data_IF_946940203863
#
_entry.id   IF_946940203863
#
_cell.length_a   1.000
_cell.length_b   1.000
_cell.length_c   1.000
_cell.angle_alpha   90.00
_cell.angle_beta   90.00
_cell.angle_gamma   90.00
#
_symmetry.space_group_name_H-M   'P 1'
#
loop_
_entity.id
_entity.type
_entity.pdbx_description
1 polymer ?
#
# COMPACT_ATOMS: atom_id res chain seq x y z
N UNK A 1 -31.52 13.00 6.92
CA UNK A 1 -30.94 12.29 7.84
C UNK A 1 -30.09 10.74 7.83
N UNK A 2 -31.12 9.89 6.79
CA UNK A 2 -30.57 8.86 6.45
C UNK A 2 -29.99 8.31 5.33
N UNK A 3 -29.56 9.49 4.57
CA UNK A 3 -28.37 9.99 4.17
C UNK A 3 -26.92 9.94 4.17
N UNK A 4 -26.77 10.27 5.50
CA UNK A 4 -25.78 10.98 6.38
C UNK A 4 -25.75 10.01 7.22
N UNK A 5 -26.19 8.65 7.67
CA UNK A 5 -26.08 7.48 8.34
C UNK A 5 -25.36 6.84 7.80
N UNK A 6 -25.72 6.23 6.33
CA UNK A 6 -25.63 5.48 4.93
C UNK A 6 -23.91 6.14 5.27
N UNK A 7 -23.48 6.98 4.94
CA UNK A 7 -22.50 7.23 4.49
C UNK A 7 -21.38 7.08 5.60
N UNK A 8 -21.72 7.32 6.90
CA UNK A 8 -21.12 7.11 8.18
C UNK A 8 -21.29 6.06 8.25
N UNK A 9 -22.19 4.51 7.82
CA UNK A 9 -22.36 3.47 8.21
C UNK A 9 -20.97 2.91 6.94
N UNK A 10 -21.25 2.85 6.16
CA UNK A 10 -19.99 2.72 4.89
C UNK A 10 -18.18 2.77 4.99
N UNK A 11 -18.50 3.99 6.17
CA UNK A 11 -17.01 4.53 6.28
C UNK A 11 -16.84 3.83 7.45
N UNK A 12 -17.59 3.36 8.44
CA UNK A 12 -17.36 2.72 9.93
C UNK A 12 -17.24 0.93 9.21
N UNK A 13 -17.92 0.49 8.20
CA UNK A 13 -17.62 -1.26 7.83
C UNK A 13 -16.04 -1.22 6.96
N UNK A 14 -15.96 0.27 6.50
CA UNK A 14 -14.32 0.07 5.79
C UNK A 14 -13.60 0.43 6.94
N UNK A 15 -13.51 1.31 7.88
CA UNK A 15 -12.73 1.13 9.27
C UNK A 15 -12.49 -0.27 9.76
N UNK A 16 -13.28 -0.87 10.11
CA UNK A 16 -13.55 -1.76 10.65
C UNK A 16 -12.46 -2.94 9.74
N UNK A 17 -13.10 -3.11 8.38
CA UNK A 17 -12.08 -3.94 7.53
C UNK A 17 -10.79 -3.78 7.58
N UNK A 18 -10.44 -2.67 7.43
CA UNK A 18 -9.01 -1.79 7.42
C UNK A 18 -8.05 -2.10 8.77
N UNK A 19 -8.94 -1.72 9.88
CA UNK A 19 -8.59 -1.15 11.07
C UNK A 19 -7.26 -2.91 11.67
N UNK A 20 -7.29 -4.06 11.33
CA UNK A 20 -6.73 -5.03 11.37
C UNK A 20 -5.60 -5.12 10.74
N UNK A 21 -5.39 -4.64 9.37
CA UNK A 21 -4.56 -5.12 8.20
C UNK A 21 -3.45 -3.83 8.63
N UNK A 22 -3.73 -2.72 9.13
CA UNK A 22 -3.60 -1.31 9.20
C UNK A 22 -2.29 -1.62 10.90
N UNK A 23 -3.34 -1.97 11.96
CA UNK A 23 -2.21 -2.77 12.97
C UNK A 23 -1.63 -3.63 13.10
N UNK A 24 -1.67 -4.76 11.93
CA UNK A 24 -0.35 -5.33 11.60
C UNK A 24 0.83 -5.04 10.66
N UNK A 25 0.50 -4.09 9.80
CA UNK A 25 1.44 -3.76 9.16
C UNK A 25 2.31 -2.96 9.57
N UNK A 26 1.67 -1.71 10.35
CA UNK A 26 2.47 -0.94 11.44
C UNK A 26 3.14 -1.74 12.44
N UNK A 27 2.76 -2.71 13.11
CA UNK A 27 3.68 -3.50 14.07
C UNK A 27 4.96 -4.08 13.76
N UNK A 28 4.38 -4.21 12.21
CA UNK A 28 5.37 -5.38 11.53
C UNK A 28 6.66 -3.91 10.95
N UNK A 29 6.01 -2.34 10.63
CA UNK A 29 6.80 -1.73 10.60
C UNK A 29 8.14 -1.31 11.61
N UNK A 30 7.23 -0.68 12.86
CA UNK A 30 7.77 -0.63 14.48
C UNK A 30 8.85 -1.83 14.58
N UNK A 31 8.51 -3.19 14.66
CA UNK A 31 9.59 -4.23 14.57
C UNK A 31 10.67 -3.90 13.54
N UNK A 32 10.70 -4.06 12.27
CA UNK A 32 11.49 -3.79 11.67
C UNK A 32 12.50 -2.66 12.18
N UNK A 33 11.71 -1.19 11.96
CA UNK A 33 12.68 0.00 12.33
C UNK A 33 13.19 -0.46 14.03
N UNK A 34 12.65 -0.98 14.89
CA UNK A 34 13.33 -1.43 16.18
C UNK A 34 14.52 -2.05 16.18
N UNK A 35 14.08 -3.27 15.72
CA UNK A 35 15.12 -4.92 15.47
C UNK A 35 15.53 -5.07 14.33
N UNK A 36 15.29 -4.91 13.59
CA UNK A 36 16.09 -5.42 12.10
C UNK A 36 17.54 -4.26 12.13
N UNK A 37 18.63 -5.03 11.93
CA UNK A 37 19.60 -4.28 11.64
C UNK A 37 20.39 -4.14 10.00
N UNK A 38 20.62 -3.13 9.94
CA UNK A 38 21.31 -2.21 8.36
C UNK A 38 21.83 -4.00 8.04
N UNK A 39 22.12 -4.45 8.58
CA UNK A 39 23.56 -5.57 8.08
C UNK A 39 22.46 -6.26 7.14
N UNK A 40 21.77 -7.10 8.33
CA UNK A 40 20.64 -7.69 7.75
C UNK A 40 19.86 -7.42 6.23
N UNK A 41 19.68 -5.91 6.54
CA UNK A 41 18.37 -5.64 5.49
C UNK A 41 19.71 -4.94 3.61
N UNK A 42 20.98 -5.32 4.21
CA UNK A 42 21.77 -4.77 2.83
C UNK A 42 21.97 -6.35 2.19
N UNK A 43 21.94 -7.04 3.28
CA UNK A 43 22.65 -8.84 3.09
C UNK A 43 21.42 -9.38 2.51
N UNK A 44 20.01 -8.83 2.28
CA UNK A 44 19.26 -9.81 1.94
C UNK A 44 18.46 -9.36 0.91
N UNK A 45 18.16 -7.73 1.06
CA UNK A 45 17.65 -6.80 0.03
C UNK A 45 18.60 -5.62 -0.36
N UNK A 46 19.68 -5.95 -0.69
CA UNK A 46 20.42 -4.79 -0.75
C UNK A 46 21.00 -4.78 -2.46
N UNK A 47 20.56 -5.48 -3.17
CA UNK A 47 20.74 -5.85 -4.89
C UNK A 47 19.41 -5.37 -5.43
N UNK A 48 19.34 -5.35 -6.79
CA UNK A 48 18.21 -5.50 -8.02
C UNK A 48 18.50 -6.71 -8.30
N UNK A 49 19.02 -7.63 -8.12
CA UNK A 49 18.78 -9.38 -8.88
C UNK A 49 17.98 -9.84 -8.40
N UNK A 50 16.91 -10.62 -9.71
CA UNK A 50 16.08 -11.75 -9.87
C UNK A 50 15.75 -12.05 -8.54
N UNK A 51 16.47 -12.86 -8.04
CA UNK A 51 16.75 -13.57 -6.70
C UNK A 51 16.29 -12.84 -5.09
N UNK A 52 16.70 -11.55 -5.63
CA UNK A 52 16.79 -10.43 -4.62
C UNK A 52 15.04 -9.83 -4.40
N UNK A 53 14.35 -9.72 -6.01
CA UNK A 53 13.57 -9.29 -6.03
C UNK A 53 12.36 -10.08 -5.78
N UNK A 54 12.56 -11.51 -5.81
CA UNK A 54 12.11 -13.12 -5.62
C UNK A 54 11.65 -12.93 -3.88
N UNK A 55 12.62 -12.52 -3.46
CA UNK A 55 12.86 -12.55 -1.64
C UNK A 55 12.17 -11.53 -1.67
N UNK A 56 12.40 -10.19 -2.06
CA UNK A 56 11.27 -9.24 -1.57
C UNK A 56 9.94 -8.88 -1.80
N UNK A 57 9.84 -9.53 -2.58
CA UNK A 57 8.09 -9.86 -3.16
C UNK A 57 7.64 -11.03 -2.30
N UNK A 58 8.70 -12.30 -1.82
CA UNK A 58 8.13 -13.09 -0.70
C UNK A 58 7.82 -12.84 0.76
N UNK A 59 8.56 -11.88 1.11
CA UNK A 59 8.73 -10.72 2.36
C UNK A 59 7.10 -10.21 2.21
N UNK A 60 6.99 -9.59 1.09
CA UNK A 60 5.94 -8.30 0.94
C UNK A 60 4.53 -9.15 0.84
N UNK A 61 4.59 -10.23 0.71
CA UNK A 61 3.71 -11.20 0.13
C UNK A 61 2.91 -11.79 1.71
N UNK A 62 4.09 -11.98 2.16
CA UNK A 62 3.81 -12.51 3.30
C UNK A 62 3.80 -11.30 4.87
N UNK A 63 4.14 -10.37 4.12
CA UNK A 63 3.55 -9.10 5.50
C UNK A 63 2.03 -8.79 5.49
N UNK A 64 1.22 -8.88 4.45
CA UNK A 64 0.14 -8.70 4.56
C UNK A 64 -0.81 -7.33 4.76
N UNK A 65 0.16 -6.47 4.47
CA UNK A 65 -0.57 -4.72 4.75
C UNK A 65 -0.89 -4.36 3.94
N UNK A 66 -1.66 -3.49 4.50
CA UNK A 66 -2.50 -2.08 3.58
C UNK A 66 -1.83 -0.76 2.90
N UNK A 67 -1.68 -0.40 1.95
CA UNK A 67 -1.14 0.49 0.84
C UNK A 67 -0.02 1.30 1.60
N UNK A 68 -0.92 1.74 2.86
CA UNK A 68 -0.28 2.80 3.91
C UNK A 68 1.10 2.38 4.83
N UNK A 69 0.45 1.34 5.13
CA UNK A 69 1.72 0.09 6.32
C UNK A 69 3.07 -0.40 5.05
N UNK A 70 2.34 -0.61 3.94
CA UNK A 70 3.19 -1.14 3.18
C UNK A 70 4.72 -0.30 2.18
N UNK A 71 4.15 1.15 2.16
CA UNK A 71 4.70 2.10 2.09
C UNK A 71 6.30 2.49 2.90
N UNK A 72 5.32 2.75 3.85
CA UNK A 72 5.96 2.99 5.85
C UNK A 72 7.07 2.16 5.90
N UNK A 73 7.09 0.46 5.38
CA UNK A 73 7.75 -0.28 5.67
C UNK A 73 8.69 -0.31 4.70
N UNK A 74 8.64 -0.18 3.20
CA UNK A 74 9.44 0.52 1.86
C UNK A 74 10.37 0.80 2.44
N UNK A 75 9.94 2.41 2.95
CA UNK A 75 10.50 3.19 3.41
C UNK A 75 11.60 3.07 3.78
N UNK A 76 11.41 2.52 5.25
CA UNK A 76 12.25 2.10 6.37
C UNK A 76 13.15 0.90 5.70
N UNK A 77 12.81 0.14 4.92
CA UNK A 77 14.02 -0.94 4.12
C UNK A 77 14.88 -0.39 3.47
N UNK A 78 14.01 0.78 2.62
CA UNK A 78 15.17 1.86 2.00
C UNK A 78 16.02 2.30 2.75
N UNK A 79 16.03 3.12 3.90
CA UNK A 79 16.47 3.86 4.53
C UNK A 79 17.74 3.23 5.36
N UNK A 80 17.23 1.63 5.82
CA UNK A 80 18.18 0.69 5.91
C UNK A 80 18.83 0.41 5.24
N UNK A 81 18.55 0.53 4.19
CA UNK A 81 19.95 0.30 2.87
C UNK A 81 19.48 -0.78 1.98
N UNK A 82 18.46 -1.24 1.57
CA UNK A 82 17.61 -1.97 0.36
C UNK A 82 18.47 -1.20 -0.68
N UNK A 83 18.51 -1.95 -1.78
CA UNK A 83 17.91 -1.15 -2.57
C UNK A 83 16.72 -0.77 -3.32
N UNK A 84 16.70 0.33 -4.22
CA UNK A 84 15.43 0.81 -4.48
C UNK A 84 14.43 0.59 -4.81
N UNK A 85 15.11 -0.55 -5.92
CA UNK A 85 13.84 -1.76 -6.78
C UNK A 85 13.25 -3.15 -5.94
N UNK A 86 14.04 -3.43 -5.11
CA UNK A 86 14.30 -4.34 -3.99
C UNK A 86 13.09 -4.15 -3.17
N UNK A 87 12.98 -2.19 -2.44
CA UNK A 87 12.25 -1.63 -1.84
C UNK A 87 10.50 -1.63 -2.49
N UNK A 88 10.49 -1.01 -3.57
CA UNK A 88 9.05 -1.33 -4.04
C UNK A 88 8.60 -2.85 -4.62
N UNK A 89 9.52 -2.97 -5.01
CA UNK A 89 8.61 -4.87 -5.07
C UNK A 89 8.33 -5.53 -3.80
N UNK A 90 8.95 -5.31 -2.80
CA UNK A 90 8.26 -5.91 -1.26
C UNK A 90 7.42 -4.75 -1.16
N UNK A 91 7.09 -3.89 -1.62
CA UNK A 91 5.91 -3.05 -1.40
C UNK A 91 4.42 -3.43 -2.29
N UNK A 92 4.71 -3.40 -3.44
CA UNK A 92 4.08 -4.24 -4.59
C UNK A 92 3.34 -5.32 -4.10
N UNK A 93 4.19 -6.36 -3.82
CA UNK A 93 4.07 -7.57 -3.12
C UNK A 93 2.84 -7.43 -2.07
N UNK A 94 3.35 -6.43 -0.76
CA UNK A 94 2.72 -6.37 0.20
C UNK A 94 1.28 -6.17 -0.28
N UNK A 95 0.96 -5.26 -0.81
CA UNK A 95 -0.45 -4.98 -1.48
C UNK A 95 -1.09 -5.83 -2.53
N UNK A 96 -0.54 -6.21 -3.11
CA UNK A 96 -1.12 -6.89 -4.08
C UNK A 96 -0.85 -8.74 -4.32
N UNK A 97 0.10 -9.01 -3.34
CA UNK A 97 -0.15 -10.74 -3.60
C UNK A 97 -0.44 -11.27 -1.95
N UNK A 98 -1.61 -10.43 -1.66
CA UNK A 98 -1.98 -10.68 -0.03
C UNK A 98 -3.13 -11.93 -0.49
N UNK A 99 -3.17 -12.95 0.09
CA UNK A 99 -3.70 -14.17 0.34
C UNK A 99 -5.30 -13.94 0.86
N UNK A 100 -5.48 -13.02 1.55
CA UNK A 100 -6.98 -12.54 1.83
C UNK A 100 -7.24 -11.65 0.95
N UNK A 101 -6.93 -10.54 0.18
CA UNK A 101 -7.35 -9.90 -1.15
C UNK A 101 -7.92 -10.86 -1.98
N UNK A 102 -7.15 -11.97 -2.27
CA UNK A 102 -7.15 -12.95 -3.41
C UNK A 102 -8.54 -13.74 -2.87
N UNK A 103 -8.69 -13.50 -1.51
CA UNK A 103 -9.89 -14.72 -0.90
C UNK A 103 -11.23 -13.51 -1.12
N UNK A 104 -11.37 -12.27 -0.89
CA UNK A 104 -12.17 -11.29 -0.52
C UNK A 104 -12.87 -11.28 -2.49
N UNK A 105 -11.16 -11.14 -3.05
CA UNK A 105 -11.62 -11.01 -4.67
C UNK A 105 -12.69 -12.43 -5.55
N UNK A 106 -12.22 -13.16 -4.98
CA UNK A 106 -12.35 -14.95 -5.27
C UNK A 106 -14.44 -14.67 -5.27
N UNK A 107 -14.34 -14.08 -3.78
CA UNK A 107 -15.83 -14.30 -3.48
C UNK A 107 -16.36 -13.41 -3.82
N UNK A 108 -16.18 -12.21 -4.13
CA UNK A 108 -17.44 -11.16 -4.47
C UNK A 108 -17.01 -11.04 -5.93
N UNK A 109 -15.76 -10.96 -6.77
CA UNK A 109 -15.73 -10.81 -7.90
C UNK A 109 -15.55 -11.89 -9.44
N UNK A 110 -15.35 -12.88 -8.58
CA UNK A 110 -15.19 -14.40 -9.00
C UNK A 110 -13.43 -14.31 -9.17
N UNK A 111 -13.63 -15.52 -9.88
CA UNK A 111 -12.02 -16.21 -10.15
C UNK A 111 -11.27 -15.80 -11.18
N UNK A 112 -11.92 -14.84 -11.91
CA UNK A 112 -10.91 -14.06 -13.49
C UNK A 112 -10.47 -12.66 -12.68
N UNK A 113 -10.49 -11.62 -11.77
CA UNK A 113 -10.01 -11.02 -10.70
C UNK A 113 -9.21 -11.79 -9.90
N UNK A 114 -9.25 -12.28 -9.22
CA UNK A 114 -8.36 -13.41 -8.78
C UNK A 114 -7.10 -13.86 -9.06
N UNK A 115 -7.18 -14.02 -10.09
CA UNK A 115 -6.15 -14.88 -11.29
C UNK A 115 -5.13 -13.58 -11.88
N UNK A 116 -6.40 -12.70 -11.80
CA UNK A 116 -5.46 -10.93 -12.95
C UNK A 116 -4.86 -10.36 -11.61
N UNK A 117 -5.29 -10.46 -10.51
CA UNK A 117 -4.20 -10.33 -9.58
C UNK A 117 -3.34 -10.83 -9.15
N UNK A 118 -3.21 -11.94 -8.88
CA UNK A 118 -1.93 -12.91 -8.70
C UNK A 118 -0.89 -13.44 -10.34
N UNK A 119 -1.75 -12.85 -11.36
CA UNK A 119 -0.72 -12.85 -12.20
C UNK A 119 -0.21 -11.93 -12.60
N UNK A 120 -0.57 -10.53 -12.28
CA UNK A 120 -1.07 -9.22 -12.55
C UNK A 120 -0.01 -8.52 -11.83
N UNK A 121 0.23 -8.93 -10.32
CA UNK A 121 0.98 -8.37 -9.37
C UNK A 121 2.51 -8.89 -9.63
N UNK A 122 3.28 -9.67 -10.10
CA UNK A 122 4.31 -10.14 -10.70
C UNK A 122 4.66 -9.59 -11.99
N UNK A 123 3.59 -9.42 -12.70
CA UNK A 123 4.37 -9.18 -13.90
C UNK A 123 4.23 -7.27 -13.97
N UNK A 124 3.99 -6.72 -12.91
CA UNK A 124 3.98 -5.33 -12.21
C UNK A 124 5.32 -5.16 -11.79
N UNK A 125 5.60 -6.30 -10.72
CA UNK A 125 6.81 -5.80 -10.42
C UNK A 125 8.12 -6.47 -11.59
N UNK A 126 7.87 -7.29 -12.34
CA UNK A 126 8.75 -7.14 -13.50
C UNK A 126 8.78 -6.26 -14.50
N UNK A 127 7.74 -5.20 -14.94
CA UNK A 127 7.67 -4.12 -15.67
C UNK A 127 8.40 -2.98 -14.79
N UNK A 128 8.06 -3.02 -13.85
CA UNK A 128 8.95 -1.75 -13.11
C UNK A 128 10.20 -2.31 -12.83
N UNK A 129 10.28 -3.72 -12.59
CA UNK A 129 12.09 -3.41 -12.17
C UNK A 129 12.83 -3.22 -13.81
N UNK A 130 12.14 -3.99 -15.29
CA UNK A 130 12.61 -3.13 -15.83
C UNK A 130 12.74 -1.85 -16.04
N UNK A 131 11.76 -1.45 -15.89
CA UNK A 131 11.51 0.40 -16.37
C UNK A 131 12.97 1.00 -15.80
N UNK A 132 12.45 0.79 -14.24
CA UNK A 132 13.95 1.26 -13.03
C UNK A 132 15.29 1.04 -13.85
N UNK A 133 15.47 -0.19 -14.23
CA UNK A 133 17.29 -0.63 -14.95
C UNK A 133 16.83 0.13 -16.20
N UNK A 134 16.37 0.92 -16.96
CA UNK A 134 16.59 1.42 -17.96
C UNK A 134 16.28 2.99 -17.44
N UNK A 135 15.34 3.40 -16.94
CA UNK A 135 15.31 4.80 -16.60
C UNK A 135 16.21 5.53 -15.62
N UNK A 136 16.03 4.70 -14.63
CA UNK A 136 16.93 5.00 -13.12
C UNK A 136 17.71 5.49 -12.93
N UNK A 137 18.15 6.97 -13.00
CA UNK A 137 19.84 7.15 -12.99
C UNK A 137 20.55 7.29 -11.08
N UNK A 138 21.68 6.92 -11.02
CA UNK A 138 22.02 6.97 -9.78
C UNK A 138 21.93 8.09 -8.87
N UNK A 139 22.07 9.39 -9.66
CA UNK A 139 21.81 10.79 -9.35
C UNK A 139 20.57 10.93 -8.52
N UNK A 140 19.30 10.37 -9.31
CA UNK A 140 18.17 10.25 -8.38
C UNK A 140 17.94 9.22 -7.79
N UNK A 141 18.43 8.17 -7.46
CA UNK A 141 18.38 7.76 -6.30
C UNK A 141 19.55 8.11 -5.23
N UNK A 142 20.74 8.55 -5.64
CA UNK A 142 21.30 9.61 -4.46
C UNK A 142 20.96 10.61 -3.75
N UNK A 143 19.59 11.30 -4.90
CA UNK A 143 19.10 12.63 -4.39
C UNK A 143 17.81 11.72 -3.07
N UNK A 144 17.11 11.26 -3.32
CA UNK A 144 16.25 10.19 -3.13
C UNK A 144 16.58 10.05 -1.23
N UNK A 145 17.88 9.01 -1.34
CA UNK A 145 18.61 8.46 -0.61
C UNK A 145 19.01 9.69 0.83
N UNK A 146 19.94 11.00 0.02
CA UNK A 146 20.28 12.07 0.95
C UNK A 146 18.49 12.92 1.68
N UNK A 147 17.65 13.13 0.76
CA UNK A 147 16.27 13.11 1.22
C UNK A 147 15.66 12.43 2.07
N UNK A 148 15.85 10.91 2.58
CA UNK A 148 15.51 10.41 2.97
C UNK A 148 15.79 10.26 4.28
N UNK A 149 17.59 11.12 4.44
CA UNK A 149 18.25 10.81 5.01
C UNK A 149 18.37 11.64 5.80
N UNK A 150 17.73 12.95 5.50
CA UNK A 150 17.93 14.16 5.97
C UNK A 150 16.53 14.54 7.58
N UNK A 151 15.92 13.13 7.48
CA UNK A 151 15.00 13.03 9.09
C UNK A 151 13.62 14.11 8.70
N UNK A 152 13.61 14.75 7.39
CA UNK A 152 12.69 16.13 7.18
C UNK A 152 10.87 14.92 7.76
N UNK A 153 10.65 15.35 8.61
CA UNK A 153 8.83 15.04 8.93
C UNK A 153 8.09 15.43 7.93
N UNK A 154 7.72 13.89 7.04
CA UNK A 154 6.59 13.98 6.21
C UNK A 154 5.59 13.66 6.98
N UNK A 155 3.81 14.52 6.47
CA UNK A 155 2.49 14.46 7.40
C UNK A 155 2.96 13.13 8.04
N UNK A 156 2.73 12.29 7.28
CA UNK A 156 2.92 10.69 7.44
C UNK A 156 4.39 10.38 8.71
N UNK A 157 4.98 10.79 8.92
CA UNK A 157 6.02 10.80 10.25
C UNK A 157 6.29 11.56 11.15
N UNK A 158 4.89 11.64 11.87
CA UNK A 158 5.13 11.95 13.23
C UNK A 158 5.65 12.12 14.04
N UNK A 159 7.12 12.27 14.03
CA UNK A 159 8.84 12.55 14.45
C UNK A 159 9.84 11.43 14.26
N UNK A 160 10.19 11.24 13.42
CA UNK A 160 11.25 10.61 12.48
C UNK A 160 12.65 11.05 12.75
N UNK A 161 12.73 11.73 14.16
CA UNK A 161 13.98 12.82 14.71
C UNK A 161 14.53 11.55 15.43
N UNK A 162 13.78 10.56 16.29
CA UNK A 162 14.18 9.86 17.17
C UNK A 162 15.19 8.64 16.54
N UNK A 163 16.45 7.70 16.43
CA UNK A 163 16.92 6.56 16.44
C UNK A 163 16.44 6.00 17.60
N UNK A 164 15.51 5.19 17.70
CA UNK A 164 14.75 4.28 18.54
C UNK A 164 15.71 2.87 18.12
N UNK A 165 16.24 2.70 17.64
CA UNK A 165 16.92 1.62 16.96
C UNK A 165 17.23 0.62 18.42
N UNK A 166 16.98 -0.24 18.73
CA UNK A 166 17.33 -1.17 19.79
C UNK A 166 18.83 -1.80 19.82
N UNK A 167 19.88 -0.86 20.46
CA UNK A 167 21.14 -0.93 20.43
C UNK A 167 21.99 -2.47 20.47
N UNK A 168 20.78 -3.35 21.77
CA UNK A 168 21.56 -4.57 22.20
C UNK A 168 22.01 -5.48 21.32
N UNK A 169 23.16 -6.16 21.54
CA UNK A 169 23.83 -7.28 21.06
C UNK A 169 22.79 -8.41 21.39
N UNK A 170 23.16 -9.11 20.55
CA UNK A 170 21.50 -10.27 20.25
C UNK A 170 21.06 -11.04 19.19
N UNK A 171 20.82 -12.02 19.23
CA UNK A 171 19.17 -12.17 17.91
C UNK A 171 18.30 -11.71 17.87
N UNK A 172 17.66 -11.83 16.54
CA UNK A 172 16.62 -11.08 16.69
C UNK A 172 15.59 -11.42 17.99
N UNK A 173 15.05 -12.76 18.22
CA UNK A 173 14.24 -13.03 19.19
C UNK A 173 14.48 -11.66 20.64
N UNK A 174 15.94 -11.83 21.24
CA UNK A 174 16.26 -11.15 22.11
C UNK A 174 16.06 -9.78 22.24
N UNK A 175 16.64 -9.37 21.01
CA UNK A 175 15.84 -7.50 21.07
C UNK A 175 14.82 -7.70 20.77
N UNK A 176 13.95 -8.11 19.90
CA UNK A 176 12.09 -8.13 20.18
C UNK A 176 11.38 -8.67 21.18
N UNK A 177 11.79 -9.35 22.20
CA UNK A 177 11.02 -9.57 23.53
C UNK A 177 12.30 -8.64 24.82
N UNK A 178 12.89 -8.11 24.15
CA UNK A 178 13.32 -7.19 25.78
C UNK A 178 12.68 -5.94 25.94
N UNK A 179 12.92 -5.34 27.25
CA UNK A 179 12.09 -4.40 27.53
C UNK A 179 12.56 -2.84 26.52
N UNK A 180 13.92 -2.70 26.39
CA UNK A 180 14.22 -1.59 25.42
C UNK A 180 13.57 -2.02 24.02
N UNK A 181 12.85 -3.23 23.12
CA UNK A 181 12.77 -3.67 22.25
C UNK A 181 11.16 -3.35 22.14
N UNK A 182 10.76 -4.01 23.22
CA UNK A 182 9.19 -3.55 23.70
C UNK A 182 8.85 -2.08 23.68
N UNK A 183 9.31 -1.44 23.93
CA UNK A 183 9.94 0.12 24.40
C UNK A 183 9.75 1.27 22.84
N UNK A 184 10.64 0.35 22.20
CA UNK A 184 11.05 1.31 21.29
C UNK A 184 9.72 1.28 19.96
N UNK A 185 9.53 -0.33 19.84
CA UNK A 185 8.18 -0.91 18.89
C UNK A 185 6.71 -0.17 19.38
N UNK A 186 6.64 0.08 20.64
CA UNK A 186 5.57 0.38 21.05
C UNK A 186 5.28 2.36 20.61
N UNK A 187 6.58 2.73 20.58
CA UNK A 187 6.95 4.13 20.54
C UNK A 187 6.40 4.49 19.01
N UNK A 188 7.25 3.33 18.57
CA UNK A 188 7.46 3.53 16.89
C UNK A 188 6.03 3.25 16.26
N UNK A 189 5.45 2.42 16.62
CA UNK A 189 3.82 2.01 16.05
C UNK A 189 2.87 3.35 16.75
N UNK A 190 2.91 3.71 17.83
CA UNK A 190 1.74 4.67 18.36
C UNK A 190 2.25 6.18 17.52
N UNK A 191 3.34 6.22 17.15
CA UNK A 191 3.90 7.45 15.97
C UNK A 191 3.64 7.76 14.90
N UNK A 192 3.84 6.31 14.03
CA UNK A 192 3.31 6.01 12.74
C UNK A 192 1.44 5.96 12.72
N UNK A 193 1.13 5.31 13.76
CA UNK A 193 -0.71 5.71 13.96
C UNK A 193 -0.85 7.14 14.00
N UNK A 194 -0.48 7.65 14.69
CA UNK A 194 -0.57 9.37 15.20
C UNK A 194 -0.51 9.70 14.29
N UNK A 195 0.67 9.47 13.19
CA UNK A 195 0.91 10.31 11.97
C UNK A 195 -0.49 10.35 10.62
N UNK A 196 -0.81 8.65 10.45
CA UNK A 196 -1.84 8.52 9.29
C UNK A 196 -3.04 8.83 9.96
N UNK A 197 -3.36 9.40 10.79
CA UNK A 197 -5.08 8.94 11.63
C UNK A 197 -5.74 9.69 10.63
N UNK A 198 -5.06 11.04 10.97
CA UNK A 198 -5.72 12.38 9.80
C UNK A 198 -6.26 12.02 8.53
N UNK A 199 -5.17 11.76 7.89
CA UNK A 199 -5.45 11.08 6.12
C UNK A 199 -6.26 10.11 6.24
N UNK A 200 -6.10 8.94 7.08
CA UNK A 200 -6.73 7.78 7.23
C UNK A 200 -8.30 8.38 6.91
N UNK A 201 -8.95 8.86 8.50
CA UNK A 201 -10.54 9.41 8.69
C UNK A 201 -10.58 10.49 7.73
N UNK A 202 -9.91 11.25 6.93
CA UNK A 202 -10.15 12.16 5.86
C UNK A 202 -10.54 11.01 4.76
N UNK A 203 -10.32 10.39 4.56
CA UNK A 203 -10.04 9.02 2.71
C UNK A 203 -11.21 8.16 3.34
N UNK A 204 -11.34 7.98 4.60
CA UNK A 204 -12.51 6.94 4.95
C UNK A 204 -13.78 7.53 4.75
N UNK A 205 -13.96 9.30 4.95
CA UNK A 205 -15.44 9.86 5.22
C UNK A 205 -15.63 10.46 3.99
N UNK A 206 -14.40 10.42 2.84
CA UNK A 206 -14.32 11.08 1.77
C UNK A 206 -15.09 9.64 0.77
N UNK A 207 -14.91 8.56 0.92
CA UNK A 207 -15.18 6.95 0.53
C UNK A 207 -16.06 6.93 0.56
N UNK A 208 -17.06 7.01 2.01
CA UNK A 208 -18.01 6.37 2.26
C UNK A 208 -19.05 7.66 1.76
N UNK A 209 -18.88 8.71 1.67
CA UNK A 209 -19.65 10.11 0.91
C UNK A 209 -20.26 9.58 -0.50
N UNK A 210 -18.66 9.44 -1.28
CA UNK A 210 -18.86 9.12 -2.76
C UNK A 210 -20.05 7.76 -2.61
N UNK A 211 -19.64 6.82 -2.07
CA UNK A 211 -19.96 5.44 -2.23
C UNK A 211 -21.43 5.16 -1.85
N UNK A 212 -22.22 6.55 -0.74
CA UNK A 212 -23.35 6.66 -0.52
C UNK A 212 -24.29 7.98 -1.56
N UNK A 213 -23.16 8.49 -2.21
CA UNK A 213 -24.20 9.55 -2.58
C UNK A 213 -23.66 10.08 -4.24
N UNK A 214 -22.94 8.91 -5.03
CA UNK A 214 -23.01 8.82 -6.08
C UNK A 214 -23.44 8.20 -6.94
N UNK A 215 -24.52 8.09 -7.73
CA UNK A 215 -25.16 6.96 -8.47
C UNK A 215 -24.78 6.08 -9.24
N UNK A 216 -24.89 4.91 -9.44
CA UNK A 216 -24.65 4.04 -10.55
C UNK A 216 -24.73 4.52 -11.71
N UNK A 217 -26.04 5.13 -12.21
CA UNK A 217 -26.16 6.13 -13.64
C UNK A 217 -24.71 6.88 -13.95
N UNK A 218 -24.49 7.58 -12.82
CA UNK A 218 -23.03 8.50 -13.18
C UNK A 218 -21.94 7.86 -13.49
N UNK A 219 -21.72 6.86 -12.63
CA UNK A 219 -20.14 6.44 -13.21
C UNK A 219 -20.81 5.49 -14.47
N UNK A 220 -21.89 5.22 -14.96
CA UNK A 220 -22.11 4.04 -16.46
C UNK A 220 -22.20 5.45 -17.73
N UNK A 221 -22.41 6.58 -17.16
CA UNK A 221 -22.22 7.81 -17.76
C UNK A 221 -20.64 8.09 -17.99
N UNK A 222 -20.10 8.39 -17.06
CA UNK A 222 -18.20 8.89 -16.78
C UNK A 222 -17.33 7.56 -17.48
N UNK A 223 -17.96 6.35 -16.85
CA UNK A 223 -16.98 4.91 -17.63
C UNK A 223 -17.14 4.98 -19.27
N UNK A 224 -18.65 6.20 -19.99
CA UNK A 224 -19.01 5.51 -21.58
C UNK A 224 -19.21 4.13 -21.23
N UNK A 225 -20.34 3.61 -20.50
CA UNK A 225 -20.47 2.16 -20.59
C UNK A 225 -20.95 1.79 -21.41
N UNK A 226 -21.73 2.41 -22.68
CA UNK A 226 -23.21 2.14 -23.56
C UNK A 226 -21.52 2.16 -24.60
N UNK A 227 -20.63 2.61 -25.08
CA UNK A 227 -19.74 2.30 -25.65
C UNK A 227 -18.14 1.17 -25.64
N UNK A 228 -18.73 0.05 -26.31
CA UNK A 228 -17.47 -1.17 -25.82
C UNK A 228 -16.43 -1.00 -26.06
N UNK A 229 -16.02 0.07 -27.30
CA UNK A 229 -14.28 0.20 -27.45
C UNK A 229 -13.94 1.55 -26.88
N UNK A 230 -15.13 2.78 -26.32
CA UNK A 230 -13.66 3.81 -25.74
C UNK A 230 -14.37 3.11 -24.18
N UNK A 231 -15.15 2.03 -23.64
CA UNK A 231 -15.09 2.18 -22.10
C UNK A 231 -13.35 1.04 -21.74
N UNK A 232 -13.17 0.53 -22.93
CA UNK A 232 -12.07 -0.19 -22.54
C UNK A 232 -10.92 0.57 -22.74
N UNK A 233 -10.46 1.16 -23.14
CA UNK A 233 -9.55 2.64 -23.52
C UNK A 233 -9.78 3.25 -22.02
N UNK A 234 -10.48 4.42 -22.10
CA UNK A 234 -11.48 4.87 -20.86
C UNK A 234 -11.02 4.65 -19.55
N UNK A 235 -11.52 2.91 -19.39
CA UNK A 235 -11.62 2.74 -18.20
C UNK A 235 -10.00 2.69 -17.15
N UNK A 236 -9.22 2.14 -18.07
CA UNK A 236 -7.44 1.85 -17.46
C UNK A 236 -6.91 3.02 -17.45
N UNK A 237 -7.69 4.22 -17.71
CA UNK A 237 -7.18 5.27 -17.56
C UNK A 237 -7.17 6.19 -16.23
N UNK A 238 -8.72 5.88 -16.29
CA UNK A 238 -9.67 6.94 -15.31
C UNK A 238 -9.76 6.02 -13.96
N UNK A 239 -9.65 4.90 -13.65
CA UNK A 239 -9.89 3.95 -13.01
C UNK A 239 -8.32 4.57 -12.03
N UNK A 240 -7.46 4.32 -12.42
CA UNK A 240 -6.30 5.15 -11.37
C UNK A 240 -6.62 6.31 -10.76
N UNK A 241 -7.22 7.34 -11.92
CA UNK A 241 -7.38 8.59 -11.26
C UNK A 241 -8.29 8.50 -9.85
N UNK A 242 -9.87 7.45 -10.33
CA UNK A 242 -10.61 7.60 -9.41
C UNK A 242 -9.77 6.85 -8.01
N UNK A 243 -9.04 6.04 -7.81
CA UNK A 243 -8.56 5.45 -7.08
C UNK A 243 -7.62 6.43 -6.26
N UNK A 244 -6.55 7.45 -7.02
CA UNK A 244 -6.19 8.50 -6.34
C UNK A 244 -6.77 9.43 -5.75
N UNK A 245 -7.75 9.65 -6.01
CA UNK A 245 -9.35 10.68 -5.88
C UNK A 245 -9.57 10.24 -4.61
N UNK A 246 -9.76 9.08 -4.44
CA UNK A 246 -11.03 8.15 -3.33
C UNK A 246 -9.49 7.80 -2.22
N UNK A 247 -8.77 7.84 -2.33
CA UNK A 247 -7.90 7.50 -1.14
C UNK A 247 -7.98 6.55 -0.44
N UNK A 248 -8.35 5.14 -0.67
CA UNK A 248 -8.52 3.77 -0.58
C UNK A 248 -7.57 2.61 -0.47
N UNK A 249 -7.26 2.31 0.70
CA UNK A 249 -5.75 0.98 0.52
C UNK A 249 -6.49 -0.27 -0.57
N UNK A 250 -5.66 -0.62 -0.84
CA UNK A 250 -6.09 -2.40 -1.47
C UNK A 250 -7.24 -3.25 -1.28
N UNK A 251 -7.44 -3.46 -0.27
CA UNK A 251 -8.46 -4.49 0.73
C UNK A 251 -9.84 -3.14 0.47
N UNK A 252 -9.85 -1.87 1.15
CA UNK A 252 -11.65 -1.19 1.55
C UNK A 252 -11.39 -0.66 -0.42
N UNK A 253 -10.45 -0.83 -1.35
CA UNK A 253 -11.06 -0.31 -2.56
C UNK A 253 -12.01 -1.91 -3.34
N UNK A 254 -12.07 -2.90 -2.74
CA UNK A 254 -12.59 -4.05 -3.47
C UNK A 254 -14.51 -3.81 -3.30
N UNK A 255 -14.70 -2.97 -2.08
CA UNK A 255 -16.15 -2.62 -2.15
C UNK A 255 -16.22 -2.00 -3.39
N UNK A 256 -15.79 -0.75 -3.56
CA UNK A 256 -15.66 0.29 -4.25
C UNK A 256 -15.73 -0.37 -6.02
N UNK A 257 -15.03 -1.53 -6.31
CA UNK A 257 -14.40 -2.20 -7.12
C UNK A 257 -15.56 -2.80 -7.75
N UNK A 258 -15.78 -3.54 -6.69
CA UNK A 258 -17.79 -4.26 -6.81
C UNK A 258 -18.85 -3.36 -7.37
N UNK A 259 -18.47 -1.83 -6.83
CA UNK A 259 -19.88 -1.04 -7.20
C UNK A 259 -19.13 -0.61 -8.44
N UNK A 260 -17.81 -0.08 -8.93
CA UNK A 260 -17.98 0.28 -10.41
C UNK A 260 -18.07 -0.75 -11.48
N UNK A 261 -17.54 -2.34 -11.22
CA UNK A 261 -17.86 -3.33 -12.02
C UNK A 261 -19.37 -3.19 -12.20
N UNK A 262 -20.27 -3.22 -11.33
CA UNK A 262 -21.47 -3.07 -11.33
C UNK A 262 -22.24 -2.06 -12.39
N UNK A 263 -21.56 -0.70 -12.15
CA UNK A 263 -21.74 0.46 -12.51
C UNK A 263 -20.93 0.26 -14.38
N UNK A 264 -21.37 -0.63 -14.86
CA UNK A 264 -20.17 -1.23 -16.51
C UNK A 264 -18.51 -0.82 -16.64
N UNK A 265 -17.91 -0.49 -15.90
CA UNK A 265 -16.71 -0.11 -16.02
C UNK A 265 -16.11 -1.89 -16.30
N UNK A 266 -14.74 -1.53 -17.55
CA UNK A 266 -14.39 -2.53 -18.09
C UNK A 266 -13.78 -3.19 -17.10
N UNK A 267 -13.24 -4.58 -17.56
CA UNK A 267 -12.77 -5.67 -16.80
C UNK A 267 -11.04 -4.89 -15.94
N UNK A 268 -10.66 -4.18 -17.19
CA UNK A 268 -9.51 -4.08 -17.10
C UNK A 268 -9.68 -2.37 -16.67
N UNK A 269 -10.43 -1.90 -16.68
CA UNK A 269 -10.71 -0.81 -15.42
C UNK A 269 -10.85 -0.89 -14.18
N UNK A 270 -11.52 -2.13 -13.51
CA UNK A 270 -11.11 -2.26 -12.44
C UNK A 270 -10.08 -2.87 -12.06
N UNK A 271 -9.26 -3.44 -12.60
CA UNK A 271 -7.68 -4.24 -12.21
C UNK A 271 -7.11 -2.81 -12.35
N UNK A 272 -6.76 -1.87 -13.65
CA UNK A 272 -5.99 -0.89 -12.98
C UNK A 272 -6.66 -0.01 -11.79
N UNK A 273 -7.67 -0.02 -11.42
CA UNK A 273 -8.64 1.00 -10.18
C UNK A 273 -7.29 0.30 -8.88
N UNK A 274 -7.52 -0.78 -8.89
CA UNK A 274 -7.31 -1.82 -7.89
C UNK A 274 -5.86 -1.95 -7.67
N UNK A 275 -4.75 -1.74 -8.76
CA UNK A 275 -3.50 -1.63 -8.64
C UNK A 275 -2.91 -0.17 -8.45
N UNK A 276 -3.86 0.94 -8.61
CA UNK A 276 -3.47 2.39 -8.20
C UNK A 276 -3.50 2.30 -6.77
N UNK A 277 -3.97 1.91 -6.17
CA UNK A 277 -3.76 1.31 -4.44
C UNK A 277 -2.35 1.92 -3.84
N UNK A 278 -1.68 2.29 -4.46
CA UNK A 278 -0.29 2.51 -3.93
C UNK A 278 -0.33 4.09 -4.46
N UNK A 279 -1.11 4.81 -5.46
CA UNK A 279 -1.01 5.99 -6.15
C UNK A 279 -1.71 7.04 -4.55
N UNK A 280 -1.22 6.99 -3.44
CA UNK A 280 -2.09 7.98 -2.58
C UNK A 280 -1.35 9.59 -2.38
N UNK A 281 -2.19 10.17 -2.63
CA UNK A 281 -1.48 11.79 -2.72
C UNK A 281 -0.77 12.40 -1.42
N UNK A 282 -1.78 12.05 0.10
CA UNK A 282 -0.54 12.16 1.39
C UNK A 282 0.40 11.32 1.14
N UNK A 283 1.55 9.86 0.49
CA UNK A 283 2.08 9.57 0.35
C UNK A 283 3.69 10.43 -0.65
N UNK A 284 2.89 11.16 -1.92
CA UNK A 284 3.40 11.75 -2.21
C UNK A 284 3.86 13.25 -2.10
N UNK A 285 3.33 13.78 -0.97
CA UNK A 285 3.91 15.14 -0.46
C UNK A 285 4.89 15.09 0.84
#
# INVERSE_FOLDING_TARGET
MEAIGHALSIAGSMTWEVAWALILGFALSAVVQAVVRRSTVVRLLGDDRPRTLTLAAGLGAASSSCSYAAVALARSLFRKGANFTAAMAFEIASTNLVVELGVILALLMGWQFTAAEFVGGPIMIVVLAVLFRLFLRERLLSRAREQAERGVAGSMEGHAAMDMSVRAEGGFARRLFSRAGFTSVSHIFVMEWAAILRDLVAGLLIAGAIAAWVPDDFWRTFFLADHPLAAKLIGPLVGPLVAVATFVCSIGNVPLAVVLWKGGISFGGVIAFIYADLLILPILN
#
